data_IF_655709371235
#
_entry.id   IF_655709371235
#
_cell.length_a   1.000
_cell.length_b   1.000
_cell.length_c   1.000
_cell.angle_alpha   90.00
_cell.angle_beta   90.00
_cell.angle_gamma   90.00
#
_symmetry.space_group_name_H-M   'P 1'
#
loop_
_entity.id
_entity.type
_entity.pdbx_description
1 polymer ?
#
# COMPACT_ATOMS: atom_id res chain seq x y z
N UNK A 1 -27.42 -15.79 16.71
CA UNK A 1 -26.56 -13.87 16.34
C UNK A 1 -25.97 -13.73 15.82
N UNK A 2 -25.88 -12.81 15.12
CA UNK A 2 -24.77 -12.32 14.29
C UNK A 2 -23.88 -12.34 15.08
N UNK A 3 -22.03 -12.12 14.83
CA UNK A 3 -21.32 -12.40 15.90
C UNK A 3 -20.76 -11.05 16.02
N UNK A 4 -21.21 -9.94 17.13
CA UNK A 4 -21.12 -8.74 16.97
C UNK A 4 -19.03 -8.59 17.01
N UNK A 5 -18.71 -9.36 17.20
CA UNK A 5 -16.90 -9.01 17.71
C UNK A 5 -16.21 -9.53 16.11
N UNK A 6 -17.12 -9.99 15.11
CA UNK A 6 -16.68 -9.24 13.51
C UNK A 6 -16.98 -8.73 12.60
N UNK A 7 -15.91 -7.67 12.13
CA UNK A 7 -16.25 -6.31 11.54
C UNK A 7 -16.81 -7.24 10.43
N UNK A 8 -18.18 -6.23 9.87
CA UNK A 8 -18.89 -6.17 8.80
C UNK A 8 -18.21 -5.67 7.88
N UNK A 9 -17.00 -5.92 7.48
CA UNK A 9 -16.68 -4.98 6.16
C UNK A 9 -17.56 -5.81 4.73
N UNK A 10 -17.91 -4.81 4.07
CA UNK A 10 -17.81 -5.20 2.57
C UNK A 10 -17.13 -6.32 1.95
N UNK A 11 -17.22 -7.29 1.33
CA UNK A 11 -16.16 -7.87 0.37
C UNK A 11 -15.46 -7.11 -0.13
N UNK A 12 -13.94 -7.26 -0.27
CA UNK A 12 -13.26 -6.20 -1.08
C UNK A 12 -13.50 -6.20 -2.24
N UNK A 13 -14.20 -6.84 -2.80
CA UNK A 13 -14.77 -6.67 -4.19
C UNK A 13 -15.95 -5.38 -4.77
N UNK A 14 -16.46 -4.59 -3.31
CA UNK A 14 -17.31 -3.86 -3.40
C UNK A 14 -16.46 -2.74 -3.59
N UNK A 15 -15.20 -2.49 -4.08
CA UNK A 15 -14.31 -1.36 -3.57
C UNK A 15 -13.49 -1.46 -5.51
N UNK A 16 -13.54 -2.62 -6.15
CA UNK A 16 -12.95 -2.88 -7.45
C UNK A 16 -13.97 -2.56 -7.89
N UNK A 17 -14.75 -1.31 -8.66
CA UNK A 17 -15.58 -0.98 -9.83
C UNK A 17 -14.58 -1.10 -11.58
N UNK A 18 -15.18 -0.88 -12.02
CA UNK A 18 -14.76 -0.89 -13.74
C UNK A 18 -13.76 -0.11 -14.12
N UNK A 19 -13.52 1.17 -13.38
CA UNK A 19 -12.27 2.13 -13.66
C UNK A 19 -11.40 1.42 -13.12
N UNK A 20 -11.98 0.93 -11.72
CA UNK A 20 -10.07 0.38 -11.35
C UNK A 20 -10.04 -0.66 -12.55
N UNK A 21 -10.83 -1.63 -12.69
CA UNK A 21 -10.30 -2.88 -13.75
C UNK A 21 -9.85 -2.02 -15.04
N UNK A 22 -10.36 -1.23 -15.43
CA UNK A 22 -9.75 -0.42 -16.46
C UNK A 22 -8.52 0.37 -16.50
N UNK A 23 -8.19 0.91 -15.36
CA UNK A 23 -7.27 1.67 -14.95
C UNK A 23 -6.30 0.37 -14.75
N UNK A 24 -6.26 -0.91 -14.50
CA UNK A 24 -5.17 -1.83 -14.29
C UNK A 24 -4.83 -2.67 -15.54
N UNK A 25 -5.37 -2.36 -16.54
CA UNK A 25 -5.58 -2.78 -17.76
C UNK A 25 -4.48 -1.46 -18.46
N UNK A 26 -5.21 -0.19 -18.33
CA UNK A 26 -4.22 0.65 -19.10
C UNK A 26 -2.40 0.73 -18.49
N UNK A 27 -2.29 0.33 -17.17
CA UNK A 27 -1.29 0.26 -16.44
C UNK A 27 -0.52 -0.57 -17.10
N UNK A 28 -0.78 -1.74 -17.04
CA UNK A 28 -0.23 -2.57 -17.68
C UNK A 28 -0.02 -2.82 -19.42
N UNK A 29 -0.84 -1.95 -20.26
CA UNK A 29 -0.54 -1.65 -21.54
C UNK A 29 0.84 -0.96 -21.56
N UNK A 30 0.51 0.26 -20.76
CA UNK A 30 1.72 0.99 -20.85
C UNK A 30 2.83 0.35 -20.64
N UNK A 31 2.76 -0.43 -19.33
CA UNK A 31 4.51 -0.95 -18.60
C UNK A 31 4.82 -1.74 -19.53
N UNK A 32 3.89 -2.73 -20.29
CA UNK A 32 4.65 -3.71 -21.24
C UNK A 32 5.02 -2.74 -22.52
N UNK A 33 4.88 -1.80 -22.91
CA UNK A 33 5.08 -1.35 -24.38
C UNK A 33 6.35 -0.60 -23.71
N UNK A 34 6.49 0.01 -22.05
CA UNK A 34 8.17 0.25 -21.85
C UNK A 34 9.02 -0.26 -21.16
N UNK A 35 8.77 -1.92 -20.81
CA UNK A 35 9.48 -2.29 -20.76
C UNK A 35 10.41 -3.14 -22.39
N UNK A 36 9.35 -3.30 -23.16
CA UNK A 36 10.07 -3.91 -24.41
C UNK A 36 11.19 -2.40 -25.05
N UNK A 37 10.42 -1.34 -24.45
CA UNK A 37 11.49 -0.08 -25.21
C UNK A 37 12.54 0.18 -24.49
N UNK A 38 12.39 -0.30 -22.81
CA UNK A 38 13.98 -0.08 -22.05
C UNK A 38 14.57 -1.08 -23.03
N UNK A 39 14.22 -2.96 -23.12
CA UNK A 39 14.73 -3.81 -23.33
C UNK A 39 15.66 -3.89 -24.70
N UNK A 40 14.43 -2.78 -25.50
CA UNK A 40 15.14 -2.82 -26.99
C UNK A 40 16.48 -1.56 -27.16
N UNK A 41 16.59 -1.15 -26.15
CA UNK A 41 17.47 -0.20 -26.12
C UNK A 41 18.62 -0.65 -25.26
N UNK A 42 18.50 -1.71 -24.15
CA UNK A 42 19.68 -1.66 -23.30
C UNK A 42 20.80 -2.39 -24.19
N UNK A 43 21.74 -1.98 -23.54
CA UNK A 43 23.32 -2.51 -23.59
C UNK A 43 23.25 -3.65 -23.26
N UNK A 44 23.35 -4.60 -23.58
CA UNK A 44 23.48 -6.27 -23.40
C UNK A 44 24.83 -6.21 -21.69
N UNK A 45 25.91 -5.44 -21.73
CA UNK A 45 27.13 -5.04 -20.55
C UNK A 45 27.05 -4.07 -19.48
N UNK A 46 25.83 -3.50 -19.99
CA UNK A 46 25.31 -2.51 -19.01
C UNK A 46 24.65 -3.06 -17.42
N UNK A 47 24.51 -4.10 -17.35
CA UNK A 47 24.28 -5.01 -15.47
C UNK A 47 25.44 -5.75 -15.36
N UNK A 48 26.43 -4.75 -14.34
CA UNK A 48 26.93 -5.66 -13.50
C UNK A 48 26.88 -6.91 -13.22
N UNK A 49 27.06 -8.14 -13.57
CA UNK A 49 27.28 -9.48 -13.50
C UNK A 49 27.06 -9.46 -11.99
N UNK A 50 27.30 -9.06 -11.22
CA UNK A 50 27.10 -9.32 -9.51
C UNK A 50 25.96 -8.77 -8.89
N UNK A 51 25.80 -7.72 -9.75
CA UNK A 51 24.49 -6.93 -8.84
C UNK A 51 23.06 -7.44 -9.12
N UNK A 52 22.69 -8.44 -8.12
CA UNK A 52 21.84 -9.13 -8.24
C UNK A 52 20.25 -9.01 -8.47
N UNK A 53 20.67 -7.13 -7.95
CA UNK A 53 19.40 -6.97 -7.73
C UNK A 53 18.64 -6.01 -9.25
N UNK A 54 19.74 -5.28 -9.78
CA UNK A 54 19.54 -5.05 -11.49
C UNK A 54 19.49 -5.91 -12.39
N UNK A 55 19.62 -7.64 -12.19
CA UNK A 55 19.97 -8.11 -13.10
C UNK A 55 18.04 -9.12 -12.55
N UNK A 56 17.70 -8.82 -11.77
CA UNK A 56 16.21 -9.14 -11.20
C UNK A 56 15.02 -8.32 -12.22
N UNK A 57 15.60 -6.38 -11.88
CA UNK A 57 15.01 -5.51 -12.37
C UNK A 57 14.86 -6.06 -14.28
N UNK A 58 15.75 -6.66 -14.77
CA UNK A 58 15.70 -6.96 -15.75
C UNK A 58 15.28 -8.14 -16.45
N UNK A 59 15.41 -9.05 -15.73
CA UNK A 59 14.77 -10.30 -16.04
C UNK A 59 12.85 -10.25 -15.52
N UNK A 60 12.53 -9.39 -14.78
CA UNK A 60 11.50 -8.63 -14.72
C UNK A 60 10.78 -8.20 -15.41
N UNK A 61 11.36 -6.94 -16.36
CA UNK A 61 10.78 -6.50 -17.40
C UNK A 61 11.19 -7.05 -18.84
N UNK A 62 11.93 -8.45 -18.78
CA UNK A 62 11.13 -9.25 -19.72
C UNK A 62 10.37 -10.21 -19.50
N UNK A 63 9.42 -10.11 -18.56
CA UNK A 63 8.47 -10.82 -18.06
C UNK A 63 7.24 -10.07 -18.47
N UNK A 64 7.73 -8.34 -18.12
CA UNK A 64 6.16 -7.88 -18.29
C UNK A 64 6.50 -7.51 -20.00
N UNK A 65 7.54 -7.27 -20.53
CA UNK A 65 7.37 -6.95 -21.93
C UNK A 65 6.57 -7.80 -22.97
N UNK A 66 6.52 -9.57 -22.44
CA UNK A 66 5.91 -10.64 -22.93
C UNK A 66 4.50 -10.79 -22.46
N UNK A 67 4.26 -9.67 -21.10
CA UNK A 67 2.87 -9.92 -20.27
C UNK A 67 2.11 -9.16 -21.12
N UNK A 68 0.60 -10.32 -21.62
CA UNK A 68 -0.65 -9.98 -22.49
C UNK A 68 -1.61 -9.85 -21.15
N UNK A 69 -2.47 -9.14 -21.01
CA UNK A 69 -3.71 -9.05 -20.41
C UNK A 69 -4.66 -9.61 -21.08
N UNK A 70 -5.79 -10.68 -20.60
CA UNK A 70 -6.70 -10.79 -21.29
C UNK A 70 -7.46 -10.02 -21.74
N UNK A 71 -8.19 -9.91 -22.91
CA UNK A 71 -8.76 -8.98 -23.59
C UNK A 71 -10.08 -8.33 -23.15
N UNK A 72 -10.49 -7.08 -22.36
CA UNK A 72 -11.49 -6.40 -21.80
C UNK A 72 -12.24 -6.61 -22.81
N UNK A 73 -13.49 -6.17 -22.63
CA UNK A 73 -14.66 -5.40 -23.24
C UNK A 73 -13.87 -3.83 -23.25
N UNK A 74 -14.18 -2.79 -24.87
CA UNK A 74 -13.76 -1.85 -24.56
C UNK A 74 -14.02 -0.88 -23.38
N UNK A 75 -13.86 -0.57 -22.71
CA UNK A 75 -14.06 0.43 -21.88
C UNK A 75 -15.54 1.12 -22.05
N UNK A 76 -16.14 1.23 -20.60
CA UNK A 76 -17.75 2.10 -20.47
C UNK A 76 -17.28 3.19 -20.00
N UNK A 77 -16.42 4.20 -21.11
CA UNK A 77 -15.70 5.72 -20.45
C UNK A 77 -15.36 5.65 -19.63
N UNK A 78 -13.73 5.46 -19.87
CA UNK A 78 -12.78 5.55 -19.11
C UNK A 78 -13.54 7.40 -18.35
N UNK A 79 -13.41 7.24 -16.81
CA UNK A 79 -13.34 8.55 -16.32
C UNK A 79 -11.84 9.47 -15.89
N UNK A 80 -12.27 10.76 -16.89
CA UNK A 80 -11.05 11.43 -17.99
C UNK A 80 -9.63 10.88 -17.70
N UNK A 81 -8.94 10.82 -18.30
CA UNK A 81 -7.45 10.53 -18.72
C UNK A 81 -6.68 11.35 -17.56
N UNK A 82 -7.32 12.31 -16.46
CA UNK A 82 -6.98 12.91 -15.22
C UNK A 82 -6.31 12.20 -14.44
N UNK A 83 -7.54 11.14 -13.89
CA UNK A 83 -7.47 10.23 -13.12
C UNK A 83 -6.38 9.26 -12.92
N UNK A 84 -5.74 8.85 -14.33
CA UNK A 84 -5.17 7.59 -14.28
C UNK A 84 -3.49 8.53 -14.52
N UNK A 85 -3.20 9.51 -14.91
CA UNK A 85 -2.14 10.40 -15.02
C UNK A 85 -1.32 10.24 -14.16
N UNK A 86 -1.71 10.46 -13.12
CA UNK A 86 -0.33 10.25 -12.16
C UNK A 86 0.53 8.81 -12.24
N UNK A 87 -0.17 7.59 -12.34
CA UNK A 87 0.03 6.46 -12.61
C UNK A 87 1.03 6.33 -14.19
N UNK A 88 0.56 6.72 -14.88
CA UNK A 88 1.31 6.84 -16.52
C UNK A 88 2.77 7.41 -16.52
N UNK A 89 2.39 8.95 -15.59
CA UNK A 89 3.31 10.05 -15.72
C UNK A 89 4.95 9.70 -14.61
N UNK A 90 4.28 8.35 -13.53
CA UNK A 90 5.67 8.01 -13.03
C UNK A 90 6.16 7.02 -13.37
N UNK A 91 5.05 6.26 -13.93
CA UNK A 91 5.65 4.83 -15.36
C UNK A 91 6.65 5.42 -16.45
N UNK A 92 5.98 6.52 -17.11
CA UNK A 92 7.32 6.99 -17.52
C UNK A 92 8.36 7.86 -17.47
N UNK A 93 8.33 8.28 -16.21
CA UNK A 93 9.00 9.13 -15.30
C UNK A 93 10.48 8.05 -15.03
N UNK A 94 10.02 6.89 -14.53
CA UNK A 94 10.97 5.52 -14.12
C UNK A 94 11.91 5.33 -15.41
N UNK A 95 10.86 5.09 -16.71
CA UNK A 95 11.14 4.02 -17.81
C UNK A 95 12.44 4.93 -17.96
N UNK A 96 12.14 6.86 -18.22
CA UNK A 96 13.08 7.48 -19.05
C UNK A 96 14.59 7.70 -17.63
N UNK A 97 14.26 6.91 -16.71
CA UNK A 97 15.43 6.70 -15.95
C UNK A 97 15.97 4.98 -15.73
N UNK A 98 15.40 3.87 -16.22
CA UNK A 98 15.85 3.13 -16.63
C UNK A 98 17.18 2.68 -16.65
N UNK A 99 17.84 2.98 -17.99
CA UNK A 99 19.25 2.92 -18.23
C UNK A 99 20.40 3.62 -17.59
N UNK A 100 19.87 4.46 -16.61
CA UNK A 100 20.92 4.90 -15.54
C UNK A 100 20.61 4.53 -14.68
N UNK A 101 19.61 3.83 -13.82
CA UNK A 101 19.58 3.10 -13.26
C UNK A 101 20.50 1.67 -12.75
N UNK A 102 20.08 1.00 -13.92
CA UNK A 102 20.56 -0.37 -14.85
C UNK A 102 22.35 -0.25 -14.84
N UNK A 103 23.01 0.95 -15.06
CA UNK A 103 24.51 1.24 -15.39
C UNK A 103 24.71 1.81 -14.04
N UNK A 104 24.35 2.04 -13.32
CA UNK A 104 24.56 1.91 -11.94
C UNK A 104 25.19 3.98 -11.78
N UNK A 105 24.66 4.47 -12.62
CA UNK A 105 24.72 6.00 -12.38
C UNK A 105 24.01 6.77 -11.89
N UNK A 106 22.41 6.25 -11.52
CA UNK A 106 21.63 6.83 -10.75
C UNK A 106 21.25 5.31 -9.42
N UNK A 107 20.39 5.91 -8.37
CA UNK A 107 19.97 4.98 -7.52
C UNK A 107 18.25 5.57 -7.92
N UNK A 108 17.73 4.37 -7.56
CA UNK A 108 16.27 4.66 -7.64
C UNK A 108 15.54 5.52 -6.47
N UNK A 109 16.36 5.78 -5.59
CA UNK A 109 15.93 6.67 -4.28
C UNK A 109 15.83 7.78 -5.10
N UNK A 110 17.42 8.31 -5.41
CA UNK A 110 17.33 10.04 -6.11
C UNK A 110 16.24 9.95 -7.54
N UNK A 111 15.74 8.97 -8.46
CA UNK A 111 15.00 8.90 -9.26
C UNK A 111 13.51 9.01 -8.77
N UNK A 112 12.97 8.39 -7.78
CA UNK A 112 11.51 8.56 -7.28
C UNK A 112 11.08 8.94 -6.28
N UNK A 113 12.55 9.53 -5.15
CA UNK A 113 12.32 10.10 -3.43
C UNK A 113 12.94 11.62 -3.89
N UNK A 114 13.67 12.03 -4.81
CA UNK A 114 14.17 13.42 -5.55
C UNK A 114 13.13 14.24 -6.42
N UNK A 115 13.37 15.56 -6.16
CA UNK A 115 12.66 16.18 -7.38
C UNK A 115 11.47 16.13 -8.18
N UNK A 116 11.52 15.88 -9.28
CA UNK A 116 10.35 15.61 -9.71
C UNK A 116 9.90 14.41 -9.49
N UNK A 117 10.59 13.20 -9.35
CA UNK A 117 10.35 11.49 -9.21
C UNK A 117 9.76 11.88 -7.20
N UNK A 118 9.67 12.59 -6.26
CA UNK A 118 8.90 12.70 -5.53
C UNK A 118 7.18 13.61 -5.59
N UNK A 119 7.36 14.17 -6.06
CA UNK A 119 5.91 15.20 -6.87
C UNK A 119 5.11 14.22 -7.61
N UNK A 120 5.35 13.28 -8.63
CA UNK A 120 4.75 11.92 -8.74
C UNK A 120 4.57 11.23 -7.92
N UNK A 121 5.47 10.32 -7.11
CA UNK A 121 5.49 9.74 -6.20
C UNK A 121 4.44 10.34 -5.38
N UNK A 122 4.26 11.31 -4.21
CA UNK A 122 3.01 12.31 -4.09
C UNK A 122 1.73 11.79 -4.93
N UNK A 123 1.91 12.54 -6.22
CA UNK A 123 0.34 12.06 -6.80
C UNK A 123 -0.26 10.52 -7.01
N UNK A 124 0.65 9.58 -7.00
CA UNK A 124 0.55 8.07 -7.26
C UNK A 124 0.14 7.88 -6.00
N UNK A 125 -0.04 7.84 -4.78
CA UNK A 125 -0.59 7.15 -3.52
C UNK A 125 -1.60 8.38 -2.92
N UNK A 126 -2.33 9.24 -3.66
CA UNK A 126 -3.19 9.99 -3.33
C UNK A 126 -4.57 9.54 -3.77
N UNK A 127 -5.32 9.24 -3.24
CA UNK A 127 -6.93 8.75 -3.68
C UNK A 127 -7.67 9.00 -4.76
N UNK A 128 -7.16 10.11 -5.51
CA UNK A 128 -7.54 10.26 -6.95
C UNK A 128 -7.47 8.69 -7.87
N UNK A 129 -5.89 8.30 -7.68
CA UNK A 129 -5.44 7.50 -8.73
C UNK A 129 -6.05 6.11 -8.24
N UNK A 130 -6.77 5.93 -9.43
CA UNK A 130 -7.99 4.70 -8.98
C UNK A 130 -7.01 3.45 -8.77
N UNK A 131 -5.91 3.96 -9.08
CA UNK A 131 -5.05 2.07 -8.26
C UNK A 131 -4.89 2.17 -7.12
N UNK A 132 -4.91 3.20 -6.20
CA UNK A 132 -4.93 2.62 -4.81
C UNK A 132 -5.85 3.12 -4.14
N UNK A 133 -6.97 3.83 -4.77
CA UNK A 133 -8.14 4.20 -4.42
C UNK A 133 -9.07 2.79 -3.45
N UNK A 134 -9.16 1.51 -4.25
CA UNK A 134 -9.96 0.46 -3.29
C UNK A 134 -9.07 0.02 -1.90
N UNK A 135 -7.82 0.15 -2.12
CA UNK A 135 -7.01 -0.18 -0.65
C UNK A 135 -7.00 0.75 0.35
N UNK A 136 -7.19 2.31 0.08
CA UNK A 136 -7.52 3.13 0.59
C UNK A 136 -9.33 3.13 1.10
N UNK A 137 -10.33 2.62 0.78
CA UNK A 137 -11.45 2.85 0.23
C UNK A 137 -11.79 1.47 1.40
N UNK A 138 -10.94 0.47 1.63
CA UNK A 138 -11.72 -0.93 1.84
C UNK A 138 -11.39 -0.40 2.91
N UNK A 139 -9.68 -0.28 3.46
CA UNK A 139 -9.36 0.32 4.82
C UNK A 139 -9.97 1.16 5.60
N UNK A 140 -10.46 2.25 5.22
CA UNK A 140 -11.35 3.11 5.72
C UNK A 140 -12.89 2.91 6.18
N UNK A 141 -13.47 1.82 5.23
CA UNK A 141 -14.43 1.63 5.52
C UNK A 141 -14.35 0.60 6.88
N UNK A 142 -13.25 -0.38 6.66
CA UNK A 142 -12.81 -1.21 7.85
C UNK A 142 -12.54 -0.79 8.97
N UNK A 143 -11.79 0.71 9.03
CA UNK A 143 -11.69 1.76 10.51
C UNK A 143 -13.01 2.38 10.62
N UNK A 144 -13.84 2.59 9.83
CA UNK A 144 -15.47 3.26 10.32
C UNK A 144 -16.47 2.85 10.94
N UNK A 145 -15.96 0.94 10.26
CA UNK A 145 -16.85 -0.08 11.05
C UNK A 145 -16.47 -0.36 12.40
N UNK A 146 -15.22 -0.86 12.94
CA UNK A 146 -14.64 -0.86 14.27
C UNK A 146 -14.57 0.52 15.02
N UNK A 147 -14.73 1.68 14.61
CA UNK A 147 -15.03 2.61 15.09
C UNK A 147 -16.80 2.69 15.79
N UNK A 148 -17.98 2.23 15.05
CA UNK A 148 -18.71 2.20 15.04
C UNK A 148 -19.15 1.26 16.43
N UNK A 149 -18.89 0.04 16.19
CA UNK A 149 -19.02 -1.28 16.75
C UNK A 149 -18.06 -1.88 18.51
N UNK A 150 -16.77 -1.26 18.17
CA UNK A 150 -16.09 -1.77 19.41
C UNK A 150 -16.25 -0.28 20.11
N UNK A 151 -16.31 0.50 19.93
CA UNK A 151 -16.54 1.39 20.48
C UNK A 151 -14.71 1.88 20.60
N UNK A 152 -14.21 3.61 21.16
CA UNK A 152 -13.31 4.39 21.11
C UNK A 152 -12.86 5.32 20.63
N UNK A 153 -11.73 6.30 20.16
CA UNK A 153 -11.66 7.19 19.65
C UNK A 153 -10.10 7.37 18.87
N UNK A 154 -8.96 6.57 19.54
CA UNK A 154 -7.80 6.09 19.19
C UNK A 154 -7.47 5.95 18.09
N UNK A 155 -6.53 6.02 16.71
CA UNK A 155 -6.07 5.77 15.66
C UNK A 155 -4.90 5.84 15.51
N UNK A 156 -4.45 5.20 15.19
CA UNK A 156 -3.21 4.99 14.90
C UNK A 156 -2.76 4.34 13.41
N UNK A 157 -2.24 4.99 12.22
CA UNK A 157 -1.84 4.90 11.31
C UNK A 157 -0.51 4.52 11.15
N UNK A 158 0.42 3.89 10.57
CA UNK A 158 1.92 3.36 10.82
C UNK A 158 2.10 2.95 9.02
N UNK A 159 3.46 3.64 8.81
CA UNK A 159 3.97 3.67 6.93
C UNK A 159 2.60 4.83 6.40
N UNK A 160 2.22 5.77 6.67
CA UNK A 160 1.32 6.84 6.57
C UNK A 160 1.72 7.07 4.85
N UNK A 161 3.14 7.18 4.69
CA UNK A 161 3.80 7.85 3.70
C UNK A 161 3.15 9.72 3.47
N UNK A 162 2.38 9.37 2.14
CA UNK A 162 2.03 10.42 1.98
C UNK A 162 0.81 11.12 2.26
N UNK A 163 0.55 10.26 2.91
CA UNK A 163 -0.96 10.64 3.91
C UNK A 163 -1.99 9.96 2.86
N UNK A 164 -1.98 8.87 1.71
CA UNK A 164 -3.18 8.72 0.79
C UNK A 164 -4.15 8.22 1.24
N UNK A 165 -4.20 7.14 2.45
CA UNK A 165 -4.83 6.56 3.48
C UNK A 165 -5.57 7.29 4.07
N UNK A 166 -5.07 8.51 4.92
CA UNK A 166 -5.53 9.73 6.03
C UNK A 166 -6.17 10.55 4.84
N UNK A 167 -6.09 10.45 3.69
CA UNK A 167 -6.80 12.03 3.19
C UNK A 167 -7.95 11.10 2.66
N UNK A 168 -8.28 9.85 2.76
CA UNK A 168 -9.57 9.05 2.06
C UNK A 168 -10.62 8.70 3.45
N UNK A 169 -9.60 8.51 4.68
CA UNK A 169 -10.43 8.32 5.66
C UNK A 169 -10.56 9.50 6.94
N UNK A 170 -10.38 10.51 6.56
CA UNK A 170 -10.76 12.11 7.07
C UNK A 170 -12.02 12.45 5.98
N UNK A 171 -12.26 12.36 4.29
CA UNK A 171 -12.95 12.73 3.43
C UNK A 171 -14.20 11.64 3.48
N UNK A 172 -13.90 10.32 4.33
CA UNK A 172 -15.11 9.42 4.68
C UNK A 172 -16.01 9.32 6.27
N UNK A 173 -15.08 10.58 6.52
CA UNK A 173 -15.10 10.73 8.27
C UNK A 173 -16.35 10.47 8.52
N UNK A 174 -17.00 9.65 9.01
CA UNK A 174 -18.80 9.63 9.51
C UNK A 174 -18.87 10.83 9.76
N UNK A 175 -20.54 11.38 10.12
CA UNK A 175 -21.06 11.88 10.34
C UNK A 175 -21.89 11.98 11.72
N UNK A 176 -21.97 10.64 11.82
CA UNK A 176 -22.76 9.92 13.10
C UNK A 176 -21.67 9.56 14.01
N UNK A 177 -20.58 9.60 13.93
CA UNK A 177 -19.77 9.93 15.16
C UNK A 177 -19.79 10.95 16.18
N UNK A 178 -20.11 10.84 17.38
CA UNK A 178 -20.41 12.08 18.15
C UNK A 178 -19.16 12.15 19.37
N UNK A 179 -18.15 11.50 19.47
CA UNK A 179 -16.90 11.58 20.15
C UNK A 179 -15.49 12.28 19.73
N UNK A 180 -15.20 12.94 20.59
CA UNK A 180 -13.31 13.25 20.23
C UNK A 180 -12.58 11.93 19.72
N UNK A 181 -12.03 12.65 18.62
CA UNK A 181 -10.92 11.35 17.91
C UNK A 181 -9.93 12.08 18.29
N UNK A 182 -9.00 10.90 18.57
CA UNK A 182 -7.57 11.29 18.07
C UNK A 182 -6.60 10.40 17.41
N UNK A 183 -6.16 11.00 16.04
CA UNK A 183 -5.53 10.28 15.07
C UNK A 183 -4.44 10.29 15.08
N UNK A 184 -3.28 9.61 14.83
CA UNK A 184 -2.15 9.69 14.92
C UNK A 184 -1.18 9.07 13.56
N UNK A 185 -1.19 10.03 12.84
CA UNK A 185 -0.34 9.71 11.66
C UNK A 185 1.01 9.23 11.64
N UNK A 186 1.29 8.27 11.07
CA UNK A 186 3.43 8.22 11.42
C UNK A 186 4.11 7.27 10.35
N UNK A 187 4.88 7.88 9.72
CA UNK A 187 5.93 7.22 8.92
C UNK A 187 7.38 7.55 9.55
N UNK A 188 8.18 6.72 8.75
CA UNK A 188 9.63 6.88 9.70
C UNK A 188 10.27 7.53 8.62
N UNK A 189 9.50 7.98 7.22
CA UNK A 189 10.35 9.50 6.47
C UNK A 189 9.84 10.35 7.27
N UNK A 190 10.64 11.40 7.71
CA UNK A 190 10.13 12.98 8.32
C UNK A 190 9.99 13.69 6.71
N UNK A 191 10.46 13.70 5.71
CA UNK A 191 10.05 14.30 4.74
C UNK A 191 8.55 14.16 3.83
N UNK A 192 8.39 12.67 4.20
CA UNK A 192 6.73 12.44 4.24
C UNK A 192 6.27 12.93 4.38
N UNK A 193 5.76 12.87 6.40
CA UNK A 193 5.23 13.36 7.28
C UNK A 193 5.19 14.69 7.22
N UNK A 194 6.32 15.70 6.44
CA UNK A 194 5.88 17.15 6.52
C UNK A 194 4.82 17.46 5.16
N UNK A 195 4.85 16.81 4.24
CA UNK A 195 4.10 16.05 3.07
C UNK A 195 2.29 16.16 3.44
N UNK A 196 2.57 15.09 4.05
CA UNK A 196 1.09 14.83 4.46
C UNK A 196 0.42 15.83 5.38
N UNK A 197 1.12 16.23 6.33
CA UNK A 197 0.59 17.49 7.15
C UNK A 197 0.50 18.36 6.44
N UNK A 198 0.78 18.83 5.28
CA UNK A 198 0.77 20.28 4.72
C UNK A 198 -0.44 19.72 3.97
N UNK A 199 -0.65 18.35 3.15
CA UNK A 199 -1.87 17.92 2.51
C UNK A 199 -3.31 17.98 3.08
N UNK A 200 -2.88 17.69 4.48
CA UNK A 200 -4.23 17.33 5.01
C UNK A 200 -4.79 18.82 6.51
N UNK A 201 -3.82 19.92 6.27
CA UNK A 201 -3.96 20.89 7.25
C UNK A 201 -5.69 21.58 6.48
N UNK A 202 -6.34 21.95 8.08
CA UNK A 202 -7.37 22.18 7.65
C UNK A 202 -8.44 21.86 6.72
N UNK A 203 -8.16 20.05 6.68
CA UNK A 203 -9.06 19.46 6.10
C UNK A 203 -10.00 18.05 7.49
N UNK A 204 -9.63 18.47 8.65
CA UNK A 204 -10.12 17.85 9.85
C UNK A 204 -11.07 18.32 10.64
N UNK A 205 -12.24 17.03 10.43
CA UNK A 205 -13.25 17.38 11.20
C UNK A 205 -13.10 18.26 12.59
N UNK A 206 -13.94 18.66 13.39
CA UNK A 206 -13.99 19.50 14.16
C UNK A 206 -13.74 18.52 15.73
N UNK A 207 -14.18 17.68 15.48
CA UNK A 207 -14.19 16.81 16.86
C UNK A 207 -13.00 15.11 16.43
N UNK A 208 -12.25 15.72 15.49
CA UNK A 208 -10.90 14.63 15.15
C UNK A 208 -9.48 15.65 15.53
N UNK A 209 -8.82 15.56 16.20
CA UNK A 209 -7.33 15.55 16.35
C UNK A 209 -6.47 15.28 15.76
N UNK A 210 -5.81 15.71 14.68
CA UNK A 210 -4.72 14.72 13.95
C UNK A 210 -3.28 14.97 14.16
N UNK A 211 -2.70 14.14 14.61
CA UNK A 211 -1.24 14.02 14.94
C UNK A 211 -0.50 13.58 14.32
N UNK A 212 0.82 14.04 13.95
CA UNK A 212 1.42 13.65 12.82
C UNK A 212 2.97 13.32 13.18
N UNK A 213 3.62 11.93 13.92
CA UNK A 213 4.67 12.04 13.98
C UNK A 213 5.49 10.49 13.71
N UNK A 214 6.98 10.99 13.58
CA UNK A 214 8.05 9.61 13.21
C UNK A 214 7.91 8.58 14.11
N UNK A 215 7.51 7.08 12.98
CA UNK A 215 7.49 5.77 13.94
C UNK A 215 8.25 4.81 12.99
N UNK A 216 8.81 4.25 13.23
CA UNK A 216 9.42 2.94 12.43
C UNK A 216 8.75 1.21 13.37
N UNK A 217 8.34 1.14 12.72
CA UNK A 217 7.19 -0.23 12.47
C UNK A 217 8.23 -1.91 13.00
N UNK A 218 9.57 -1.34 12.54
CA UNK A 218 10.46 -2.13 12.58
C UNK A 218 11.26 -2.63 13.48
N UNK A 219 10.84 -1.57 14.50
CA UNK A 219 11.26 -1.33 16.34
C UNK A 219 10.26 -1.82 16.99
N UNK A 220 10.94 -2.10 17.91
CA UNK A 220 10.06 -2.68 19.14
C UNK A 220 8.92 -1.39 19.66
N UNK A 221 10.14 -1.27 20.42
CA UNK A 221 9.70 -0.44 21.77
C UNK A 221 10.29 0.75 22.08
N UNK A 222 9.98 1.90 22.95
CA UNK A 222 10.35 3.22 22.90
C UNK A 222 10.46 4.26 22.16
N UNK A 223 9.36 4.64 21.04
CA UNK A 223 9.45 5.36 20.47
C UNK A 223 8.22 6.23 21.22
N UNK A 224 7.74 5.95 22.02
CA UNK A 224 7.05 6.97 22.80
C UNK A 224 4.83 7.18 21.96
N UNK A 225 4.99 5.24 21.60
CA UNK A 225 3.56 5.42 21.53
C UNK A 225 2.98 4.29 22.34
N UNK A 226 1.96 4.38 23.11
CA UNK A 226 1.65 3.80 24.62
C UNK A 226 1.49 2.71 24.41
N UNK A 227 1.90 1.23 24.51
CA UNK A 227 1.14 0.33 24.13
C UNK A 227 -0.21 0.17 25.02
N UNK A 228 -1.06 -1.09 24.41
CA UNK A 228 -2.39 -1.00 24.77
C UNK A 228 -3.67 0.41 24.75
N UNK A 229 -3.38 1.07 23.87
CA UNK A 229 -3.07 2.70 24.27
C UNK A 229 -4.31 2.95 22.61
N UNK A 230 -4.21 1.96 21.55
CA UNK A 230 -4.75 2.54 20.53
C UNK A 230 -6.70 1.56 20.46
N UNK A 231 -7.42 2.05 19.84
CA UNK A 231 -8.45 1.44 19.38
C UNK A 231 -8.19 0.91 17.88
N UNK A 232 -7.69 1.05 17.09
CA UNK A 232 -7.31 1.01 15.76
C UNK A 232 -6.00 1.16 15.50
N UNK A 233 -5.40 0.42 14.94
CA UNK A 233 -4.07 0.55 14.05
C UNK A 233 -4.23 0.39 12.97
N UNK A 234 -4.17 1.25 11.95
CA UNK A 234 -4.29 0.86 10.46
C UNK A 234 -2.68 1.16 9.73
N UNK A 235 -2.68 -0.20 8.39
CA UNK A 235 -1.47 0.03 8.06
C UNK A 235 -2.08 0.10 6.57
N UNK A 236 -1.70 1.07 5.64
CA UNK A 236 -2.33 0.38 4.23
C UNK A 236 -1.01 0.75 3.24
N UNK A 237 -0.78 -0.88 2.54
CA UNK A 237 0.15 -0.57 1.56
C UNK A 237 1.73 -0.28 2.21
N UNK A 238 1.73 -0.71 3.53
CA UNK A 238 3.22 -0.54 3.66
C UNK A 238 3.98 -1.01 4.72
N UNK A 239 3.14 -2.67 5.12
CA UNK A 239 3.92 -3.86 5.42
C UNK A 239 4.87 -4.56 5.11
N UNK A 240 4.54 -4.81 3.92
CA UNK A 240 5.07 -5.57 2.71
C UNK A 240 6.70 -5.24 2.67
N UNK A 241 7.34 -4.02 3.51
CA UNK A 241 8.42 -3.85 3.28
C UNK A 241 9.27 -3.99 4.60
N UNK A 242 8.30 -4.38 5.66
CA UNK A 242 9.31 -4.62 7.41
C UNK A 242 9.80 -5.52 7.51
N UNK A 243 10.57 -5.45 7.71
CA UNK A 243 12.28 -6.55 8.05
C UNK A 243 11.85 -7.57 8.56
N UNK A 244 10.32 -7.68 9.41
CA UNK A 244 10.27 -9.25 9.62
C UNK A 244 8.59 -9.13 9.95
N UNK A 245 8.11 -9.14 9.10
CA UNK A 245 6.58 -8.88 8.83
C UNK A 245 5.99 -9.53 10.40
N UNK A 246 6.33 -10.83 10.43
CA UNK A 246 5.21 -11.34 11.56
C UNK A 246 6.01 -11.08 13.38
N UNK A 247 6.88 -10.30 13.14
CA UNK A 247 7.53 -9.58 14.42
C UNK A 247 7.17 -8.05 14.42
N UNK A 248 6.68 -7.38 13.05
CA UNK A 248 5.88 -6.05 12.79
C UNK A 248 4.35 -6.04 13.76
N UNK A 249 3.84 -6.83 12.71
CA UNK A 249 2.34 -7.42 13.49
C UNK A 249 2.33 -7.85 15.34
N UNK A 250 3.02 -8.22 15.37
CA UNK A 250 3.33 -8.90 17.36
C UNK A 250 3.80 -7.06 18.05
N UNK A 251 4.45 -6.10 17.26
CA UNK A 251 4.49 -5.17 17.39
C UNK A 251 3.48 -4.15 17.48
N UNK A 252 2.61 -4.08 16.57
CA UNK A 252 1.78 -3.37 16.17
C UNK A 252 0.13 -4.05 17.49
N UNK A 253 -0.17 -4.93 17.15
CA UNK A 253 -0.72 -5.74 18.39
C UNK A 253 -0.35 -5.40 19.64
N UNK A 254 1.01 -5.34 20.25
CA UNK A 254 0.96 -4.89 21.46
C UNK A 254 0.37 -3.39 21.73
N UNK A 255 0.21 -2.73 20.85
CA UNK A 255 -0.48 -0.69 20.54
C UNK A 255 -1.53 -1.00 21.21
N UNK A 256 -2.02 -2.19 20.19
CA UNK A 256 -3.59 -2.23 20.59
C UNK A 256 -4.53 -2.40 22.31
N UNK A 257 -5.61 -1.52 22.86
CA UNK A 257 -6.14 -2.17 24.02
C UNK A 257 -6.76 -3.21 23.69
N UNK A 258 -7.10 -4.00 24.91
CA UNK A 258 -8.31 -5.02 24.65
C UNK A 258 -9.56 -4.93 24.15
N UNK A 259 -9.65 -5.62 22.77
CA UNK A 259 -11.02 -5.14 21.65
C UNK A 259 -10.62 -4.35 21.10
N UNK A 260 -9.71 -3.30 20.88
CA UNK A 260 -9.24 -2.71 19.72
C UNK A 260 -8.68 -3.64 18.17
N UNK A 261 -8.63 -2.93 16.74
CA UNK A 261 -8.15 -3.89 15.99
C UNK A 261 -7.43 -3.54 14.92
N UNK A 262 -6.62 -4.71 14.65
CA UNK A 262 -5.48 -4.28 13.26
C UNK A 262 -6.19 -4.36 12.25
N UNK A 263 -6.18 -3.11 11.66
CA UNK A 263 -6.37 -3.28 10.06
C UNK A 263 -5.35 -2.89 9.08
N UNK A 264 -5.50 -4.30 7.86
CA UNK A 264 -4.38 -4.09 7.10
C UNK A 264 -4.78 -3.91 5.80
N UNK A 265 -4.74 -3.01 4.84
CA UNK A 265 -5.25 -3.04 2.98
C UNK A 265 -3.37 -3.66 2.22
N UNK A 266 -3.78 -4.48 1.72
CA UNK A 266 -1.80 -4.55 0.82
C UNK A 266 -2.44 -4.88 -0.56
N UNK A 267 -1.59 -4.72 -1.56
CA UNK A 267 -1.36 -5.21 -2.92
C UNK A 267 -0.99 -6.64 -2.54
N UNK A 268 -1.06 -7.36 -3.37
CA UNK A 268 -1.07 -8.95 -3.22
C UNK A 268 -0.30 -9.46 -4.84
N UNK A 269 0.53 -10.40 -4.92
CA UNK A 269 1.07 -11.25 -5.76
C UNK A 269 0.53 -12.51 -5.85
N UNK A 270 -0.18 -13.18 -6.54
CA UNK A 270 -0.19 -14.14 -6.37
C UNK A 270 1.21 -14.79 -7.30
N UNK A 271 1.13 -15.91 -6.66
CA UNK A 271 2.08 -16.85 -6.59
C UNK A 271 2.66 -17.36 -8.18
N UNK A 272 3.60 -16.88 -9.02
CA UNK A 272 4.09 -16.85 -10.31
C UNK A 272 3.68 -15.61 -10.70
N UNK A 273 2.39 -14.74 -10.91
CA UNK A 273 1.71 -13.85 -11.54
C UNK A 273 3.40 -12.49 -11.23
N UNK A 274 2.54 -11.18 -12.40
CA UNK A 274 3.44 -10.08 -12.12
C UNK A 274 2.46 -9.22 -11.43
N UNK A 275 3.06 -7.96 -10.60
CA UNK A 275 2.24 -6.85 -10.58
C UNK A 275 2.66 -5.54 -11.45
N UNK A 276 2.15 -4.45 -11.93
CA UNK A 276 2.62 -3.63 -13.02
C UNK A 276 3.48 -3.01 -11.73
N UNK A 277 3.03 -2.58 -10.46
CA UNK A 277 3.46 -1.44 -9.83
C UNK A 277 5.05 -1.69 -9.41
N UNK A 278 5.25 -3.35 -9.91
CA UNK A 278 6.98 -3.48 -9.26
C UNK A 278 7.92 -3.07 -10.75
N UNK A 279 7.18 -2.49 -11.60
CA UNK A 279 8.23 -2.01 -12.84
C UNK A 279 8.75 -0.25 -12.10
N UNK A 280 7.79 0.23 -10.93
CA UNK A 280 8.32 1.55 -10.33
C UNK A 280 9.20 1.17 -9.16
N UNK A 281 8.64 0.43 -8.14
CA UNK A 281 9.37 -0.31 -7.17
C UNK A 281 10.99 -0.85 -7.15
N UNK A 282 10.61 -1.70 -8.31
CA UNK A 282 12.21 -2.12 -9.02
C UNK A 282 12.88 -1.63 -9.03
N UNK A 283 12.92 0.06 -8.83
CA UNK A 283 13.90 0.92 -8.87
C UNK A 283 14.76 0.63 -7.22
N UNK A 284 13.99 1.02 -6.26
CA UNK A 284 13.95 0.22 -5.02
C UNK A 284 14.60 -1.00 -4.51
N UNK A 285 15.63 -0.77 -3.52
CA UNK A 285 16.35 -2.34 -3.02
C UNK A 285 14.56 -3.55 -2.67
N UNK A 286 14.99 -4.37 -3.29
CA UNK A 286 14.11 -5.81 -2.60
C UNK A 286 14.74 -6.24 -1.64
N UNK A 287 13.86 -6.83 -0.66
CA UNK A 287 14.54 -7.71 0.48
C UNK A 287 15.01 -9.39 -0.18
N UNK A 288 15.32 -9.43 0.70
CA UNK A 288 16.44 -11.32 0.57
C UNK A 288 15.42 -12.01 0.21
N UNK A 289 14.16 -11.99 0.89
CA UNK A 289 12.93 -13.17 0.90
C UNK A 289 12.33 -12.30 -0.29
N UNK A 290 11.98 -11.13 -0.43
CA UNK A 290 11.39 -10.77 -1.99
C UNK A 290 12.25 -11.57 -3.36
N UNK A 291 12.98 -11.49 -3.34
CA UNK A 291 13.98 -11.79 -4.40
C UNK A 291 13.83 -13.48 -4.13
N UNK A 292 14.00 -14.09 -3.57
CA UNK A 292 13.47 -15.74 -3.20
C UNK A 292 12.28 -16.07 -4.01
N UNK A 293 10.93 -15.19 -3.52
CA UNK A 293 9.46 -15.66 -4.08
C UNK A 293 9.48 -14.50 -5.80
N UNK A 294 10.23 -14.01 -5.91
CA UNK A 294 10.78 -13.05 -7.42
C UNK A 294 9.21 -12.04 -7.50
N UNK A 295 8.78 -11.65 -6.31
CA UNK A 295 8.15 -10.55 -6.00
C UNK A 295 8.25 -9.97 -4.49
N UNK A 296 7.83 -8.62 -4.92
CA UNK A 296 8.06 -7.88 -3.20
C UNK A 296 6.77 -8.05 -2.51
N UNK A 297 5.74 -7.83 -3.26
CA UNK A 297 4.09 -8.47 -2.50
C UNK A 297 4.07 -9.82 -2.42
N UNK A 298 3.37 -10.09 -1.66
CA UNK A 298 3.16 -11.56 -1.03
C UNK A 298 2.04 -12.00 -1.09
N UNK A 299 1.73 -13.10 -1.50
CA UNK A 299 0.53 -13.57 -1.42
C UNK A 299 -0.24 -13.77 -0.79
N UNK A 300 -1.71 -13.93 -0.20
CA UNK A 300 -2.93 -14.52 0.58
C UNK A 300 -2.26 -15.40 1.23
N UNK A 301 -2.06 -16.71 1.20
CA UNK A 301 -1.64 -17.27 2.05
C UNK A 301 -0.03 -16.94 2.82
N UNK A 302 0.64 -16.38 1.70
CA UNK A 302 1.96 -15.95 2.92
C UNK A 302 1.59 -14.94 4.11
N UNK A 303 0.41 -13.95 3.71
CA UNK A 303 -0.14 -13.26 4.89
C UNK A 303 -0.55 -13.68 5.78
N UNK A 304 -1.53 -15.03 5.50
CA UNK A 304 -2.36 -15.78 6.58
C UNK A 304 -0.87 -16.48 7.64
N UNK A 305 0.17 -16.61 6.72
CA UNK A 305 1.39 -17.53 7.23
C UNK A 305 1.92 -16.64 8.34
N UNK A 306 2.16 -15.32 7.88
CA UNK A 306 2.60 -14.17 8.98
C UNK A 306 1.65 -13.53 10.20
N UNK A 307 0.34 -14.05 9.88
CA UNK A 307 -0.45 -13.83 11.27
C UNK A 307 -0.52 -15.19 11.95
N UNK A 308 -0.55 -15.93 11.91
CA UNK A 308 -0.58 -17.45 12.29
C UNK A 308 1.09 -17.19 13.04
N UNK A 309 1.95 -16.95 12.47
CA UNK A 309 3.13 -16.66 13.31
C UNK A 309 3.12 -15.67 14.07
N UNK A 310 2.27 -14.82 14.19
CA UNK A 310 2.38 -13.57 15.05
C UNK A 310 1.20 -14.14 16.13
N UNK A 311 0.60 -14.72 16.03
CA UNK A 311 -0.68 -15.38 16.85
C UNK A 311 -1.81 -14.83 16.81
N UNK A 312 -1.97 -14.39 15.84
CA UNK A 312 -3.18 -13.02 15.68
C UNK A 312 -4.43 -13.94 14.46
N UNK A 313 -5.18 -14.16 14.98
CA UNK A 313 -6.26 -14.66 14.57
C UNK A 313 -6.70 -13.30 13.01
N UNK A 314 -7.02 -13.43 12.03
CA UNK A 314 -6.90 -12.42 11.11
C UNK A 314 -7.94 -12.81 10.32
N UNK A 315 -9.45 -12.13 10.37
CA UNK A 315 -10.30 -12.26 8.84
C UNK A 315 -9.48 -11.74 7.61
N UNK A 316 -9.37 -12.43 6.63
CA UNK A 316 -8.62 -11.96 5.47
C UNK A 316 -9.26 -11.95 4.59
N UNK A 317 -9.87 -11.11 3.73
CA UNK A 317 -10.71 -10.67 2.13
C UNK A 317 -9.77 -10.53 1.39
N UNK A 318 -10.25 -11.04 -0.13
CA UNK A 318 -9.41 -10.73 -1.34
C UNK A 318 -10.49 -10.86 -2.20
N UNK A 319 -10.02 -9.50 -2.40
CA UNK A 319 -10.80 -9.47 -4.59
C UNK A 319 -10.99 -10.58 -5.29
N UNK A 320 -11.89 -10.91 -5.94
CA UNK A 320 -12.45 -12.07 -6.65
C UNK A 320 -11.71 -11.92 -8.43
N UNK A 321 -12.28 -10.54 -8.55
CA UNK A 321 -12.12 -9.73 -9.52
C UNK A 321 -10.35 -9.18 -10.01
N UNK A 322 -10.20 -9.07 -11.10
CA UNK A 322 -8.86 -8.45 -11.41
C UNK A 322 -7.86 -9.01 -11.47
N UNK A 323 -6.73 -8.29 -12.15
CA UNK A 323 -5.46 -8.78 -12.42
C UNK A 323 -4.24 -8.95 -11.25
N UNK A 324 -4.62 -7.37 -10.52
CA UNK A 324 -3.80 -7.13 -9.25
C UNK A 324 -5.33 -7.48 -8.14
N UNK A 325 -4.49 -8.35 -7.20
CA UNK A 325 -5.45 -8.74 -5.75
C UNK A 325 -4.86 -7.70 -5.02
N UNK A 326 -5.69 -7.21 -4.04
CA UNK A 326 -6.14 -6.11 -2.62
C UNK A 326 -6.79 -7.07 -1.91
N UNK A 327 -6.14 -7.08 -0.79
CA UNK A 327 -6.24 -7.54 0.52
C UNK A 327 -6.94 -7.00 1.43
N UNK A 328 -7.42 -7.11 2.32
CA UNK A 328 -8.29 -6.42 3.48
C UNK A 328 -8.17 -7.34 4.87
N UNK A 329 -7.39 -7.34 5.64
CA UNK A 329 -7.15 -8.15 7.07
C UNK A 329 -7.18 -7.59 7.77
N UNK A 330 -8.90 -8.00 8.90
CA UNK A 330 -8.73 -7.07 10.46
C UNK A 330 -8.99 -8.08 11.43
N UNK A 331 -8.36 -7.86 12.21
CA UNK A 331 -8.05 -8.56 13.50
C UNK A 331 -8.09 -8.29 15.00
N UNK A 332 -9.05 -8.72 15.93
CA UNK A 332 -9.08 -8.15 17.19
C UNK A 332 -8.45 -8.60 18.24
N UNK A 333 -8.03 -7.70 18.84
CA UNK A 333 -7.42 -7.94 20.00
C UNK A 333 -8.04 -8.67 20.87
N UNK A 334 -7.41 -9.71 21.67
CA UNK A 334 -8.63 -10.74 22.67
C UNK A 334 -9.13 -9.52 23.64
N UNK A 335 -10.13 -9.76 24.05
CA UNK A 335 -10.58 -8.70 25.13
C UNK A 335 -9.82 -9.49 26.62
N UNK A 336 -9.78 -8.70 27.64
CA UNK A 336 -9.10 -9.38 28.78
C UNK A 336 -10.53 -10.02 29.53
N UNK A 337 -10.29 -11.30 30.34
CA UNK A 337 -10.37 -12.06 30.49
C UNK A 337 -11.83 -12.03 31.76
#
# INVERSE_FOLDING_TARGET
MPDRTRPATGHVDAYVDEAYLDACADAWQVTSELAQSILDALDPDAVDPTDDHRRHCVDWLRRAADYRMLPRPAPVAIPSAEAHAPTVELLRHAAGAYPRFLDGTSSGRSILLAGRGMRLWNGYFQSPNLLYRPLNAAAAAAVNHTLRTGGGTRILEVGAGTGGATAHLLAQWPDDLSGDYDYTVTDMSASLLVGARRTHSGRTPSHLRLEFRRFDFDLADGQGLAPGSYDVVLAVNALHIATDISSTLRNLRSLLRPGGALVLSESLCAAGDLVHQEFIFNLLPLRADAFRRGSRFSAAADWQDHFDAAGIDAEIQVNTSGPELVMVAVAAAEAAP
#
